data_IF_828066178398
#
_entry.id   IF_828066178398
#
_cell.length_a   1.000
_cell.length_b   1.000
_cell.length_c   1.000
_cell.angle_alpha   90.00
_cell.angle_beta   90.00
_cell.angle_gamma   90.00
#
_symmetry.space_group_name_H-M   'P 1'
#
loop_
_entity.id
_entity.type
_entity.pdbx_description
1 polymer ?
#
# COMPACT_ATOMS: atom_id res chain seq x y z
N UNK A 1 21.01 -11.71 3.75
CA UNK A 1 21.17 -12.83 4.84
C UNK A 1 22.44 -12.37 6.03
N UNK A 2 21.61 -12.43 7.47
CA UNK A 2 22.20 -11.59 8.46
C UNK A 2 23.42 -13.11 8.74
N UNK A 3 24.64 -12.80 8.64
CA UNK A 3 25.35 -14.32 8.26
C UNK A 3 25.98 -14.18 9.93
N UNK A 4 25.73 -13.77 11.32
CA UNK A 4 24.81 -13.52 12.46
C UNK A 4 24.51 -14.93 12.79
N UNK A 5 23.76 -15.03 11.87
CA UNK A 5 21.96 -16.30 12.06
C UNK A 5 23.33 -17.54 12.08
N UNK A 6 24.09 -17.58 10.91
CA UNK A 6 24.76 -18.80 10.35
C UNK A 6 25.29 -19.82 12.08
N UNK A 7 26.20 -19.22 12.78
CA UNK A 7 26.26 -20.09 14.06
C UNK A 7 25.40 -20.21 14.76
N UNK A 8 23.62 -20.10 14.80
CA UNK A 8 23.05 -20.56 15.49
C UNK A 8 22.35 -21.78 15.29
N UNK A 9 21.81 -22.04 16.30
CA UNK A 9 21.28 -23.94 16.00
C UNK A 9 19.75 -23.46 14.63
N UNK A 10 19.39 -24.71 14.21
CA UNK A 10 18.55 -24.99 13.11
C UNK A 10 17.33 -24.38 13.58
N UNK A 11 16.62 -24.52 14.97
CA UNK A 11 15.47 -23.73 15.45
C UNK A 11 15.69 -22.33 15.84
N UNK A 12 17.06 -21.70 16.08
CA UNK A 12 16.68 -20.81 16.44
C UNK A 12 16.97 -19.55 15.30
N UNK A 13 17.60 -20.04 14.01
CA UNK A 13 17.72 -19.78 13.08
C UNK A 13 15.84 -19.55 12.44
N UNK A 14 15.53 -20.73 11.86
CA UNK A 14 14.13 -21.00 11.69
C UNK A 14 12.82 -19.98 12.79
N UNK A 15 12.85 -20.23 13.80
CA UNK A 15 12.25 -18.62 14.88
C UNK A 15 12.53 -16.91 14.41
N UNK A 16 13.82 -17.02 14.12
CA UNK A 16 13.96 -15.52 13.66
C UNK A 16 13.63 -15.27 12.19
N UNK A 17 13.79 -16.29 11.59
CA UNK A 17 13.29 -15.75 9.80
C UNK A 17 12.37 -15.69 9.97
N UNK A 18 11.08 -16.87 10.63
CA UNK A 18 10.01 -16.99 10.65
C UNK A 18 8.78 -15.47 11.08
N UNK A 19 9.51 -14.76 12.26
CA UNK A 19 9.47 -13.81 12.56
C UNK A 19 9.42 -12.60 11.79
N UNK A 20 10.82 -12.97 11.01
CA UNK A 20 10.74 -11.34 10.21
C UNK A 20 10.50 -11.49 9.28
N UNK A 21 9.70 -13.00 8.15
CA UNK A 21 9.08 -13.08 7.14
C UNK A 21 7.85 -12.48 7.40
N UNK A 22 7.19 -12.94 8.83
CA UNK A 22 5.72 -12.67 9.28
C UNK A 22 5.47 -11.05 9.20
N UNK A 23 6.83 -10.47 9.89
CA UNK A 23 6.28 -9.15 10.15
C UNK A 23 6.55 -8.20 9.19
N UNK A 24 7.24 -8.56 7.73
CA UNK A 24 7.26 -7.99 6.42
C UNK A 24 6.52 -8.26 5.59
N UNK A 25 5.55 -9.39 5.86
CA UNK A 25 3.92 -10.16 5.31
C UNK A 25 2.70 -9.02 6.33
N UNK A 26 2.85 -8.90 7.05
CA UNK A 26 2.00 -7.61 7.76
C UNK A 26 1.35 -6.96 6.94
N UNK A 27 1.55 -6.20 6.02
CA UNK A 27 1.51 -5.02 5.13
C UNK A 27 0.84 -5.19 3.95
N UNK A 28 0.44 -6.51 3.83
CA UNK A 28 -0.43 -6.87 2.88
C UNK A 28 -1.74 -7.46 3.33
N UNK A 29 -1.92 -7.30 4.91
CA UNK A 29 -3.21 -7.09 5.15
C UNK A 29 -3.99 -6.30 4.95
N UNK A 30 -3.41 -4.63 4.73
CA UNK A 30 -3.77 -3.52 4.23
C UNK A 30 -3.53 -3.47 2.68
N UNK A 31 -3.34 -4.61 1.92
CA UNK A 31 -3.34 -4.60 0.60
C UNK A 31 -4.95 -5.65 0.33
N UNK A 32 -5.03 -6.55 1.08
CA UNK A 32 -6.36 -7.41 1.00
C UNK A 32 -7.68 -6.65 1.61
N UNK A 33 -8.76 -6.05 0.03
CA UNK A 33 -9.67 -5.90 0.68
C UNK A 33 -10.96 -6.51 1.70
N UNK A 34 -11.22 -5.38 2.44
CA UNK A 34 -11.73 -5.65 3.78
C UNK A 34 -12.86 -7.00 3.69
N UNK A 35 -13.76 -6.77 2.56
CA UNK A 35 -14.77 -7.87 2.18
C UNK A 35 -14.17 -9.31 1.76
N UNK A 36 -13.04 -9.51 2.20
CA UNK A 36 -12.74 -11.07 2.09
C UNK A 36 -11.89 -11.82 3.14
N UNK A 37 -12.01 -10.95 4.33
CA UNK A 37 -11.42 -11.35 5.78
C UNK A 37 -11.79 -13.01 5.90
N UNK A 38 -12.23 -13.77 5.33
CA UNK A 38 -11.78 -14.85 5.31
C UNK A 38 -10.77 -15.60 6.06
N UNK A 39 -11.33 -16.62 7.39
CA UNK A 39 -9.66 -17.02 8.40
C UNK A 39 -8.87 -17.32 7.48
N UNK A 40 -9.19 -18.05 6.44
CA UNK A 40 -7.94 -18.50 5.76
C UNK A 40 -7.19 -17.26 4.79
N UNK A 41 -7.47 -16.67 4.70
CA UNK A 41 -6.48 -14.75 4.41
C UNK A 41 -5.71 -14.50 5.56
N UNK A 42 -5.74 -14.72 6.64
CA UNK A 42 -5.07 -14.34 8.11
C UNK A 42 -4.56 -15.07 8.15
N UNK A 43 -4.77 -16.55 8.14
CA UNK A 43 -3.50 -17.73 8.96
C UNK A 43 -2.57 -17.85 7.30
N UNK A 44 -2.99 -17.63 6.40
CA UNK A 44 -2.16 -17.78 4.62
C UNK A 44 -0.95 -17.27 4.40
N UNK A 45 -0.58 -15.83 5.11
CA UNK A 45 0.91 -15.32 5.66
C UNK A 45 1.94 -15.41 6.25
N UNK A 46 0.68 -16.07 7.44
CA UNK A 46 1.28 -16.79 8.79
C UNK A 46 2.22 -18.37 7.98
N UNK A 47 1.07 -19.12 7.58
CA UNK A 47 1.60 -20.33 6.69
C UNK A 47 2.84 -19.94 5.74
N UNK A 48 2.16 -19.33 5.14
CA UNK A 48 3.89 -18.83 3.90
C UNK A 48 5.06 -18.40 4.45
N UNK A 49 4.91 -17.71 5.53
CA UNK A 49 5.75 -16.99 5.99
C UNK A 49 6.75 -18.54 6.97
N UNK A 50 5.70 -19.24 7.88
CA UNK A 50 6.24 -20.52 7.95
C UNK A 50 7.15 -21.47 7.05
N UNK A 51 6.41 -21.57 5.91
CA UNK A 51 7.21 -22.52 4.78
C UNK A 51 8.09 -22.26 4.33
N UNK A 52 8.48 -20.86 3.86
CA UNK A 52 9.40 -19.86 3.31
C UNK A 52 10.73 -19.94 4.25
N UNK A 53 10.37 -19.76 5.93
CA UNK A 53 11.50 -19.77 6.86
C UNK A 53 12.51 -21.49 6.32
N UNK A 54 10.96 -22.50 6.54
CA UNK A 54 11.63 -24.06 6.35
C UNK A 54 12.91 -24.25 5.03
N UNK A 55 12.36 -23.77 3.69
CA UNK A 55 12.78 -23.81 2.77
C UNK A 55 14.44 -22.71 3.25
N UNK A 56 13.86 -21.74 3.68
CA UNK A 56 15.31 -21.00 3.74
C UNK A 56 16.30 -21.00 4.80
N UNK A 57 16.29 -22.06 5.83
CA UNK A 57 16.79 -22.99 7.08
C UNK A 57 17.26 -23.88 6.13
N UNK A 58 16.90 -24.42 5.65
CA UNK A 58 17.56 -26.02 4.19
C UNK A 58 18.27 -25.19 3.50
N UNK A 59 17.84 -24.33 2.80
CA UNK A 59 19.30 -23.86 1.83
C UNK A 59 20.41 -23.50 2.75
N UNK A 60 20.72 -22.59 3.90
CA UNK A 60 21.15 -22.22 4.60
C UNK A 60 22.52 -23.08 5.36
N UNK A 61 21.71 -24.50 5.45
CA UNK A 61 22.09 -25.79 5.71
C UNK A 61 23.63 -25.86 5.23
N UNK A 62 23.75 -25.86 4.15
CA UNK A 62 24.88 -25.70 3.39
C UNK A 62 25.97 -24.98 3.56
N UNK A 63 25.48 -23.90 3.96
CA UNK A 63 26.65 -22.46 4.17
C UNK A 63 26.41 -22.80 5.97
N UNK A 64 25.93 -23.46 6.81
CA UNK A 64 26.01 -23.95 8.65
C UNK A 64 27.17 -24.79 8.58
N UNK A 65 27.21 -25.87 7.90
CA UNK A 65 28.08 -26.88 7.50
C UNK A 65 29.31 -26.63 7.09
N UNK A 66 29.29 -26.11 6.10
CA UNK A 66 30.74 -25.24 6.07
C UNK A 66 31.62 -24.15 6.85
N UNK A 67 30.50 -23.42 7.62
CA UNK A 67 31.40 -22.65 9.20
C UNK A 67 31.57 -23.88 9.94
N UNK A 68 30.48 -25.03 9.90
CA UNK A 68 31.25 -25.92 11.28
C UNK A 68 32.71 -26.09 10.68
N UNK A 69 33.06 -27.21 9.80
CA UNK A 69 34.07 -27.40 8.93
C UNK A 69 34.82 -27.10 9.14
N UNK A 70 35.40 -25.90 8.66
CA UNK A 70 36.18 -25.11 9.43
C UNK A 70 36.89 -24.33 10.73
N UNK A 71 35.36 -24.20 11.80
CA UNK A 71 35.72 -24.16 12.81
C UNK A 71 36.02 -25.57 13.89
N UNK A 72 35.63 -26.53 13.04
CA UNK A 72 36.30 -27.95 13.88
C UNK A 72 37.22 -28.41 13.70
N UNK A 73 38.24 -27.76 12.74
CA UNK A 73 39.25 -27.94 12.60
C UNK A 73 40.20 -26.91 13.67
N UNK A 74 39.72 -26.16 14.02
CA UNK A 74 40.17 -25.47 15.38
C UNK A 74 39.99 -25.64 16.69
N UNK A 75 41.02 -25.69 17.54
CA UNK A 75 40.87 -26.00 19.06
C UNK A 75 39.98 -24.74 19.63
N UNK A 76 39.38 -25.52 20.63
CA UNK A 76 37.80 -25.14 21.04
C UNK A 76 38.33 -23.33 21.76
N UNK A 77 39.18 -23.15 22.36
CA UNK A 77 39.53 -22.08 23.05
C UNK A 77 39.65 -21.01 21.83
N UNK A 78 40.17 -20.77 20.46
CA UNK A 78 40.66 -20.41 19.50
C UNK A 78 39.18 -20.39 18.43
N UNK A 79 38.32 -21.25 18.80
CA UNK A 79 37.24 -20.67 18.21
C UNK A 79 36.31 -19.62 18.20
N UNK A 80 35.87 -19.12 19.65
CA UNK A 80 35.67 -18.09 19.70
C UNK A 80 36.83 -16.92 19.67
N UNK A 81 37.79 -17.00 19.20
CA UNK A 81 38.40 -15.66 19.01
C UNK A 81 38.51 -15.91 17.20
N UNK A 82 38.76 -16.62 16.60
CA UNK A 82 38.15 -17.03 15.13
C UNK A 82 37.01 -15.92 14.81
N UNK A 83 36.01 -16.67 15.45
CA UNK A 83 34.28 -15.72 15.57
C UNK A 83 34.70 -14.60 15.58
N UNK A 84 35.09 -13.68 16.79
CA UNK A 84 35.27 -12.43 17.26
C UNK A 84 36.26 -11.47 15.98
N UNK A 85 37.90 -12.57 15.54
CA UNK A 85 38.47 -12.07 14.54
C UNK A 85 37.41 -11.37 13.71
N UNK A 86 36.38 -12.64 13.03
CA UNK A 86 36.00 -12.29 11.60
C UNK A 86 34.27 -10.89 11.90
N UNK A 87 33.72 -11.04 13.18
CA UNK A 87 32.83 -10.29 13.52
C UNK A 87 32.70 -9.46 13.98
N UNK A 88 33.51 -9.65 14.94
CA UNK A 88 34.29 -7.70 15.59
C UNK A 88 35.45 -7.22 15.02
N UNK A 89 36.19 -7.84 14.25
CA UNK A 89 37.29 -6.71 13.68
C UNK A 89 38.18 -6.68 14.63
N UNK A 90 38.34 -8.21 15.54
CA UNK A 90 39.94 -7.40 16.18
C UNK A 90 40.79 -8.65 15.31
N UNK A 91 41.97 -7.84 14.81
CA UNK A 91 43.23 -8.40 14.44
C UNK A 91 43.54 -9.67 15.16
N UNK A 92 43.93 -11.06 15.41
CA UNK A 92 44.00 -11.88 16.19
C UNK A 92 45.99 -11.56 16.11
N UNK A 93 46.47 -11.86 17.61
CA UNK A 93 47.91 -12.24 17.09
C UNK A 93 48.43 -13.12 16.70
N UNK A 94 47.33 -14.77 17.03
CA UNK A 94 47.88 -15.73 16.73
C UNK A 94 48.13 -16.17 15.23
N UNK A 95 49.03 -16.65 14.57
CA UNK A 95 48.99 -16.77 12.78
C UNK A 95 47.96 -17.59 12.72
N UNK A 96 47.83 -18.71 14.06
CA UNK A 96 46.75 -19.55 13.52
C UNK A 96 45.47 -19.53 13.66
N UNK A 97 44.69 -18.30 14.41
CA UNK A 97 43.62 -18.06 14.52
C UNK A 97 43.09 -16.98 12.97
N UNK A 98 44.55 -16.40 12.39
CA UNK A 98 44.28 -15.41 11.73
C UNK A 98 44.60 -16.15 10.40
N UNK A 99 44.70 -17.22 9.91
CA UNK A 99 44.48 -17.78 8.75
C UNK A 99 43.23 -18.65 8.50
N UNK A 100 42.55 -19.09 9.92
CA UNK A 100 41.55 -19.44 10.38
C UNK A 100 40.42 -18.98 9.72
N UNK A 101 40.75 -17.45 10.20
CA UNK A 101 39.43 -16.49 10.02
C UNK A 101 39.14 -16.22 8.62
N UNK A 102 40.61 -16.33 8.07
CA UNK A 102 40.94 -15.81 6.31
C UNK A 102 40.24 -16.86 5.69
N UNK A 103 40.14 -18.31 5.99
CA UNK A 103 40.08 -19.59 5.06
C UNK A 103 38.52 -19.43 5.46
N UNK A 104 37.68 -19.50 6.49
CA UNK A 104 36.41 -18.82 7.12
C UNK A 104 35.46 -17.59 6.22
N UNK A 105 36.40 -16.64 5.99
CA UNK A 105 35.87 -15.53 5.17
C UNK A 105 35.68 -15.58 4.07
N UNK A 106 36.79 -16.34 3.74
CA UNK A 106 36.79 -16.65 1.96
C UNK A 106 35.83 -17.59 1.47
N UNK A 107 35.33 -18.93 2.63
CA UNK A 107 34.66 -19.67 2.34
C UNK A 107 32.98 -18.84 2.03
N UNK A 108 32.82 -17.92 2.75
CA UNK A 108 31.53 -17.46 3.12
C UNK A 108 30.81 -16.71 1.91
N UNK A 109 32.50 -16.04 1.68
CA UNK A 109 32.39 -15.32 0.15
C UNK A 109 31.69 -16.31 -0.71
N UNK A 110 32.96 -16.89 -1.38
CA UNK A 110 31.99 -18.17 -2.10
C UNK A 110 30.74 -18.05 -2.32
N UNK A 111 30.54 -19.12 -0.96
CA UNK A 111 28.90 -19.12 -0.96
C UNK A 111 28.32 -17.71 -1.03
N UNK A 112 28.40 -16.90 -1.09
CA UNK A 112 27.59 -15.79 -0.95
C UNK A 112 27.50 -15.41 -2.72
N UNK A 113 28.82 -15.54 -3.48
CA UNK A 113 28.60 -14.83 -5.22
C UNK A 113 27.73 -15.99 -5.54
N UNK A 114 27.85 -17.16 -5.20
CA UNK A 114 27.16 -18.70 -5.61
C UNK A 114 25.33 -18.41 -5.47
N UNK A 115 25.24 -17.34 -4.35
CA UNK A 115 24.11 -17.56 -4.23
C UNK A 115 23.12 -16.07 -4.64
N UNK A 116 24.25 -14.99 -4.57
CA UNK A 116 23.42 -13.85 -5.12
C UNK A 116 23.81 -13.45 -6.63
N UNK A 117 23.38 -14.31 -7.14
CA UNK A 117 22.72 -14.27 -8.75
C UNK A 117 21.69 -13.03 -8.67
N UNK A 118 22.13 -11.98 -8.85
CA UNK A 118 21.76 -10.63 -8.31
C UNK A 118 20.52 -9.85 -9.33
N UNK A 119 19.62 -11.14 -10.01
CA UNK A 119 18.43 -10.25 -10.23
C UNK A 119 17.41 -10.00 -9.02
N UNK A 120 17.40 -10.92 -8.37
CA UNK A 120 15.98 -10.83 -7.15
C UNK A 120 16.01 -9.34 -6.56
N UNK A 121 16.57 -9.31 -5.55
CA UNK A 121 16.64 -7.63 -5.06
C UNK A 121 16.08 -6.61 -5.47
N UNK A 122 16.96 -5.98 -6.74
CA UNK A 122 16.15 -5.13 -7.74
C UNK A 122 14.79 -5.36 -7.84
N UNK A 123 14.34 -6.57 -8.23
CA UNK A 123 12.97 -6.88 -8.88
C UNK A 123 11.73 -6.54 -7.27
N UNK A 124 12.51 -7.28 -6.23
CA UNK A 124 11.24 -6.86 -5.01
C UNK A 124 11.19 -5.72 -4.62
N UNK A 125 12.63 -4.66 -4.89
CA UNK A 125 11.97 -3.11 -4.25
C UNK A 125 11.77 -2.80 -5.65
N UNK A 126 11.48 -3.15 -6.80
CA UNK A 126 11.30 -2.14 -7.91
C UNK A 126 9.53 -2.00 -8.14
N UNK A 127 8.74 -3.93 -7.67
CA UNK A 127 7.75 -3.94 -7.91
C UNK A 127 6.63 -3.37 -6.70
N UNK A 128 7.25 -3.26 -4.89
CA UNK A 128 6.45 -2.28 -4.55
C UNK A 128 6.04 -0.50 -4.77
N UNK A 129 6.90 -0.19 -5.08
CA UNK A 129 7.19 1.39 -5.85
C UNK A 129 6.30 1.23 -7.19
N UNK A 130 6.17 0.12 -7.96
CA UNK A 130 5.79 0.16 -9.19
C UNK A 130 4.02 0.26 -8.72
N UNK A 131 3.77 -0.91 -7.84
CA UNK A 131 2.46 -0.81 -7.18
C UNK A 131 2.04 0.75 -6.39
N UNK A 132 2.47 0.76 -5.99
CA UNK A 132 2.21 2.35 -5.50
C UNK A 132 1.85 3.29 -6.36
N UNK A 133 1.94 3.45 -7.21
CA UNK A 133 1.66 4.13 -8.34
C UNK A 133 0.66 3.57 -9.39
N UNK A 134 0.22 2.48 -8.92
CA UNK A 134 -1.18 1.76 -9.96
C UNK A 134 -2.12 2.07 -9.02
N UNK A 135 -1.92 1.68 -8.11
CA UNK A 135 -3.11 1.79 -7.37
C UNK A 135 -4.02 3.08 -6.46
N UNK A 136 -5.16 2.95 -6.88
CA UNK A 136 -6.76 3.76 -6.78
C UNK A 136 -6.89 4.02 -5.53
N UNK A 137 -6.37 3.30 -4.42
CA UNK A 137 -6.40 3.52 -3.16
C UNK A 137 -5.59 3.70 -2.38
N UNK A 138 -5.61 4.50 -1.08
CA UNK A 138 -4.82 5.00 0.13
C UNK A 138 -4.44 3.53 0.78
N UNK A 139 -5.29 2.61 1.11
CA UNK A 139 -5.30 1.67 2.21
C UNK A 139 -3.35 1.02 1.35
N UNK A 140 -4.21 0.66 -0.16
CA UNK A 140 -3.39 -0.21 -0.72
C UNK A 140 -2.17 0.12 -0.88
N UNK A 141 -1.85 1.74 -1.45
CA UNK A 141 -0.84 2.58 -1.60
C UNK A 141 0.00 2.30 -0.24
N UNK A 142 -0.42 2.57 1.00
CA UNK A 142 -0.12 2.44 2.49
C UNK A 142 0.59 0.98 2.76
N UNK A 143 0.13 0.00 2.37
CA UNK A 143 0.34 -1.26 2.45
C UNK A 143 1.66 -1.82 1.46
N UNK A 144 1.89 -1.14 0.23
CA UNK A 144 3.02 -1.05 -0.74
C UNK A 144 3.85 -0.06 0.31
N UNK A 145 3.81 0.93 0.27
CA UNK A 145 4.56 1.99 1.15
C UNK A 145 5.34 1.22 2.03
N UNK A 146 4.43 0.65 3.39
CA UNK A 146 5.26 0.12 4.72
C UNK A 146 5.86 -1.12 4.67
N UNK A 147 5.61 -2.13 3.58
CA UNK A 147 6.64 -3.46 2.74
C UNK A 147 7.88 -2.42 2.10
N UNK A 148 7.55 -1.40 1.00
CA UNK A 148 9.15 -0.87 0.57
C UNK A 148 9.69 -0.56 1.43
N UNK A 149 9.31 0.53 2.80
CA UNK A 149 10.24 0.64 3.68
C UNK A 149 10.92 -0.42 4.61
N UNK A 150 10.18 -1.68 4.76
CA UNK A 150 10.31 -2.49 5.24
C UNK A 150 11.78 -3.42 4.60
N UNK A 151 11.85 -3.83 3.34
CA UNK A 151 12.27 -4.53 2.47
C UNK A 151 13.70 -3.76 2.30
N UNK A 152 13.65 -2.44 1.84
CA UNK A 152 15.03 -1.56 1.74
C UNK A 152 16.11 -1.89 2.92
N UNK A 153 15.94 -1.90 4.13
CA UNK A 153 16.54 -1.83 5.00
C UNK A 153 17.59 -3.65 5.12
N UNK A 154 16.44 -3.99 4.59
CA UNK A 154 16.56 -5.63 4.68
C UNK A 154 18.03 -5.61 4.04
N UNK A 155 17.43 -5.44 2.75
CA UNK A 155 18.82 -5.48 1.29
C UNK A 155 19.63 -5.10 1.52
N UNK A 156 19.40 -3.68 1.97
CA UNK A 156 20.56 -3.04 2.16
C UNK A 156 21.94 -3.29 3.24
N UNK A 157 21.08 -3.80 4.30
CA UNK A 157 21.69 -4.85 5.09
C UNK A 157 22.96 -5.56 4.60
N UNK A 158 22.00 -6.85 3.52
CA UNK A 158 22.96 -7.95 3.04
C UNK A 158 23.86 -6.93 2.18
N UNK A 159 23.88 -5.99 1.54
CA UNK A 159 24.60 -5.59 0.87
C UNK A 159 26.16 -4.79 1.64
N UNK A 160 25.52 -4.36 2.36
CA UNK A 160 26.47 -3.30 3.59
C UNK A 160 27.14 -4.53 4.25
N UNK A 161 26.61 -5.53 4.81
CA UNK A 161 27.49 -6.54 5.43
C UNK A 161 28.42 -6.72 4.53
N UNK A 162 27.95 -7.35 3.51
CA UNK A 162 28.81 -7.99 2.50
C UNK A 162 30.20 -7.57 2.07
N UNK A 163 29.52 -6.15 1.64
CA UNK A 163 30.72 -4.89 1.14
C UNK A 163 31.39 -4.67 2.44
N UNK A 164 31.61 -4.93 3.53
CA UNK A 164 32.05 -4.26 4.39
C UNK A 164 33.32 -5.23 5.22
N UNK A 165 32.76 -6.68 4.83
CA UNK A 165 33.59 -7.67 4.95
C UNK A 165 34.47 -8.20 4.12
N UNK A 166 34.30 -8.17 3.01
CA UNK A 166 35.38 -7.80 1.93
C UNK A 166 36.54 -6.99 1.81
N UNK A 167 35.89 -5.73 2.36
CA UNK A 167 37.61 -5.17 3.01
C UNK A 167 38.16 -5.51 4.25
N UNK A 168 37.50 -6.15 4.72
CA UNK A 168 37.87 -6.98 6.39
C UNK A 168 38.76 -8.05 5.82
N UNK A 169 38.87 -8.45 4.88
CA UNK A 169 39.30 -9.74 4.73
C UNK A 169 40.18 -9.31 4.07
N UNK A 170 39.99 -8.38 2.89
CA UNK A 170 41.66 -7.59 2.37
C UNK A 170 42.61 -7.21 3.53
N UNK A 171 41.98 -6.45 4.58
CA UNK A 171 42.87 -6.27 5.46
C UNK A 171 43.29 -7.55 6.34
N UNK A 172 42.34 -8.35 6.65
CA UNK A 172 43.54 -9.75 7.19
C UNK A 172 44.53 -10.04 6.31
N UNK A 173 44.51 -10.14 5.05
CA UNK A 173 45.14 -10.49 3.70
C UNK A 173 46.33 -9.61 4.49
N UNK A 174 46.00 -8.62 4.12
CA UNK A 174 47.30 -6.98 4.39
C UNK A 174 48.28 -7.19 5.26
N UNK A 175 47.46 -7.66 6.65
CA UNK A 175 48.40 -8.04 8.00
C UNK A 175 48.97 -9.50 8.05
N UNK A 176 48.59 -10.30 7.27
CA UNK A 176 49.28 -11.81 7.08
C UNK A 176 50.35 -11.25 6.32
N UNK A 177 50.51 -10.10 4.87
CA UNK A 177 51.41 -10.55 4.37
C UNK A 177 52.44 -9.05 5.05
N UNK A 178 52.41 -8.67 6.74
CA UNK A 178 53.23 -7.93 6.92
C UNK A 178 52.72 -6.32 6.06
N UNK A 179 51.93 -5.94 5.36
CA UNK A 179 52.21 -4.83 4.85
C UNK A 179 50.97 -3.85 6.14
N UNK A 180 51.23 -2.58 6.37
CA UNK A 180 50.44 -1.74 6.79
C UNK A 180 49.42 -1.15 6.09
N UNK A 181 48.22 -1.35 6.46
CA UNK A 181 46.94 -1.01 5.23
C UNK A 181 46.75 0.37 5.38
N UNK A 182 47.19 0.96 4.12
CA UNK A 182 47.09 2.09 4.25
C UNK A 182 45.38 2.78 4.48
N UNK A 183 44.85 2.88 5.21
CA UNK A 183 43.64 3.48 5.76
C UNK A 183 42.99 4.26 4.81
N UNK A 184 43.10 5.03 3.92
CA UNK A 184 42.39 6.04 2.95
C UNK A 184 41.17 5.92 2.92
N UNK A 185 40.61 6.88 3.55
CA UNK A 185 38.88 7.19 4.10
C UNK A 185 37.76 7.15 3.11
N UNK A 186 37.42 5.61 2.92
CA UNK A 186 36.79 4.98 1.72
C UNK A 186 35.17 5.23 2.51
N UNK A 187 34.61 6.55 2.54
CA UNK A 187 33.27 6.83 2.33
C UNK A 187 33.02 7.14 1.14
N UNK A 188 33.49 5.90 0.24
CA UNK A 188 33.29 6.20 -1.39
C UNK A 188 32.20 6.63 -1.83
N UNK A 189 32.20 7.50 -3.22
CA UNK A 189 31.46 8.30 -3.66
C UNK A 189 30.03 6.99 -4.30
N UNK A 190 29.99 5.90 -3.97
CA UNK A 190 29.24 5.03 -4.23
C UNK A 190 28.58 5.35 -2.67
N UNK A 191 28.70 5.21 -1.57
CA UNK A 191 27.78 5.36 -0.24
C UNK A 191 26.89 6.59 -0.39
N UNK A 192 27.38 7.57 -0.68
CA UNK A 192 26.58 8.77 -1.41
C UNK A 192 25.94 8.72 -2.49
N UNK A 193 26.01 8.06 -3.51
CA UNK A 193 25.11 7.45 -4.41
C UNK A 193 24.10 6.62 -3.79
N UNK A 194 23.83 5.72 -2.97
CA UNK A 194 23.13 4.81 -1.90
C UNK A 194 22.41 5.57 -1.14
N UNK A 195 22.80 6.36 -0.15
CA UNK A 195 22.34 7.69 0.59
C UNK A 195 21.24 8.14 -0.70
N UNK A 196 21.74 8.77 -1.44
CA UNK A 196 20.72 9.33 -2.83
C UNK A 196 19.64 8.75 -2.96
N UNK A 197 19.90 7.21 -3.43
CA UNK A 197 19.15 6.15 -3.83
C UNK A 197 17.32 6.38 -2.97
N UNK A 198 18.27 5.47 -1.50
CA UNK A 198 17.05 6.05 -0.32
C UNK A 198 16.56 7.06 -0.27
N UNK A 199 16.84 8.39 -0.04
CA UNK A 199 16.38 9.54 -0.06
C UNK A 199 15.25 9.51 -0.94
N UNK A 200 15.39 9.30 -2.28
CA UNK A 200 15.07 9.57 -3.57
C UNK A 200 13.30 8.24 -3.64
N UNK A 201 14.08 6.71 -2.91
CA UNK A 201 13.18 5.95 -2.93
C UNK A 201 11.70 6.19 -2.04
N UNK A 202 12.73 7.08 -0.79
CA UNK A 202 11.31 8.03 0.52
C UNK A 202 10.62 8.72 -0.17
N UNK A 203 11.03 9.83 -0.54
CA UNK A 203 10.52 11.26 -1.53
C UNK A 203 9.29 10.61 -2.74
N UNK A 204 9.71 9.19 -3.49
CA UNK A 204 8.76 8.61 -4.16
C UNK A 204 8.04 8.32 -3.11
N UNK A 205 7.96 7.55 -2.61
CA UNK A 205 7.14 7.27 -1.66
C UNK A 205 5.90 8.48 -0.68
N UNK A 206 6.42 9.12 -0.48
CA UNK A 206 6.18 10.48 -0.12
C UNK A 206 4.93 11.35 -0.96
N UNK A 207 5.37 11.21 -2.08
CA UNK A 207 4.98 11.91 -3.66
C UNK A 207 4.03 10.73 -3.74
N UNK A 208 3.91 9.62 -4.31
CA UNK A 208 2.95 8.94 -4.23
C UNK A 208 1.58 8.72 -3.25
N UNK A 209 2.36 8.77 -2.01
CA UNK A 209 0.91 8.65 -0.94
C UNK A 209 0.09 9.91 -0.90
N UNK A 210 0.93 11.17 -1.69
CA UNK A 210 0.12 12.45 -1.74
C UNK A 210 -1.21 12.32 -3.09
N UNK A 211 -0.14 11.83 -4.22
CA UNK A 211 -0.97 11.60 -5.34
C UNK A 211 -2.11 10.50 -5.23
N UNK A 212 -1.98 9.80 -4.34
CA UNK A 212 -3.21 8.56 -3.92
C UNK A 212 -3.94 9.85 -2.74
N UNK A 213 -3.76 10.10 -2.08
CA UNK A 213 -4.21 10.85 -1.57
C UNK A 213 -5.41 11.98 -1.90
N UNK A 214 -5.12 12.66 -2.72
CA UNK A 214 -5.30 13.78 -3.32
C UNK A 214 -6.47 12.92 -4.73
N UNK A 215 -5.70 11.89 -4.67
CA UNK A 215 -6.96 11.47 -6.12
C UNK A 215 -8.24 10.59 -5.49
N UNK A 216 -7.84 10.39 -4.34
CA UNK A 216 -8.89 9.90 -3.15
C UNK A 216 -10.30 10.79 -2.55
N UNK A 217 -9.77 11.78 -2.09
CA UNK A 217 -10.19 12.77 -1.66
C UNK A 217 -11.84 13.60 -2.24
N UNK A 218 -11.85 13.31 -3.90
CA UNK A 218 -13.27 13.54 -4.34
C UNK A 218 -14.57 12.92 -4.14
N UNK A 219 -14.00 11.39 -4.14
CA UNK A 219 -14.46 10.41 -4.17
C UNK A 219 -15.12 10.14 -2.79
N UNK A 220 -14.51 9.96 -2.02
CA UNK A 220 -15.16 9.78 -0.63
C UNK A 220 -16.74 10.96 0.12
N UNK A 221 -16.59 12.38 -1.02
CA UNK A 221 -17.62 13.19 -0.92
C UNK A 221 -18.38 12.84 -2.12
N UNK A 222 -18.30 11.93 -3.37
CA UNK A 222 -19.14 11.42 -4.06
C UNK A 222 -20.23 10.21 -3.76
N UNK A 223 -19.39 9.73 -2.56
CA UNK A 223 -20.20 8.27 -1.92
C UNK A 223 -21.89 8.91 -1.41
N UNK A 224 -21.17 9.96 -0.74
CA UNK A 224 -22.13 10.83 0.12
C UNK A 224 -23.32 11.50 -0.97
N UNK A 225 -23.38 11.36 -2.13
CA UNK A 225 -24.35 10.96 -2.78
C UNK A 225 -24.63 11.03 -3.79
N UNK A 226 -24.75 9.48 -3.49
CA UNK A 226 -25.15 8.67 -4.20
C UNK A 226 -26.61 8.42 -3.61
N UNK A 227 -27.21 8.66 -2.50
CA UNK A 227 -28.76 8.80 -1.60
C UNK A 227 -29.23 9.10 -2.31
N UNK A 228 -28.72 10.85 -2.70
CA UNK A 228 -29.27 11.87 -3.59
C UNK A 228 -29.97 11.16 -4.99
N UNK A 229 -28.90 10.50 -5.63
CA UNK A 229 -28.51 10.33 -7.08
C UNK A 229 -30.17 9.02 -7.23
N UNK A 230 -29.68 7.68 -6.46
CA UNK A 230 -30.45 7.00 -6.20
C UNK A 230 -32.01 7.47 -6.16
N UNK A 231 -32.36 8.61 -5.00
CA UNK A 231 -33.71 9.27 -4.82
C UNK A 231 -34.21 9.99 -5.86
N UNK A 232 -33.93 10.44 -7.22
CA UNK A 232 -33.97 10.95 -8.01
C UNK A 232 -34.14 9.98 -9.34
N UNK A 233 -32.62 9.03 -9.46
CA UNK A 233 -33.12 8.06 -10.78
C UNK A 233 -33.86 6.60 -9.73
N UNK A 234 -34.22 6.14 -9.17
CA UNK A 234 -34.94 5.25 -9.17
C UNK A 234 -36.49 5.86 -8.89
N UNK A 235 -36.50 7.04 -8.33
CA UNK A 235 -38.30 7.62 -8.64
C UNK A 235 -38.49 7.96 -9.60
N UNK A 236 -38.23 7.22 -10.88
CA UNK A 236 -39.04 7.43 -12.23
C UNK A 236 -40.43 7.57 -12.44
N UNK A 237 -41.10 7.35 -11.38
CA UNK A 237 -42.55 7.64 -11.61
C UNK A 237 -42.72 8.64 -11.03
N UNK A 238 -42.09 9.46 -9.75
CA UNK A 238 -42.42 10.94 -9.33
C UNK A 238 -41.60 11.62 -10.72
N UNK A 239 -41.23 11.27 -11.67
CA UNK A 239 -40.35 12.16 -12.42
C UNK A 239 -40.89 11.83 -13.41
N UNK A 240 -42.01 11.48 -14.26
CA UNK A 240 -43.01 10.76 -15.27
C UNK A 240 -43.87 12.22 -15.05
N UNK A 241 -43.89 13.10 -16.62
CA UNK A 241 -44.44 14.27 -16.02
C UNK A 241 -45.81 13.63 -17.02
N UNK A 242 -46.41 12.41 -17.41
CA UNK A 242 -47.86 12.39 -17.64
C UNK A 242 -48.53 11.98 -16.48
N UNK A 243 -47.99 11.74 -15.74
CA UNK A 243 -48.40 11.15 -14.29
C UNK A 243 -49.10 12.27 -13.53
N UNK A 244 -48.99 13.93 -13.66
CA UNK A 244 -49.31 14.46 -13.18
C UNK A 244 -50.76 15.48 -13.30
N UNK A 245 -51.03 14.51 -14.34
CA UNK A 245 -52.76 14.96 -15.04
C UNK A 245 -53.55 13.45 -14.73
N UNK A 246 -52.87 12.43 -14.83
CA UNK A 246 -53.86 11.43 -14.70
C UNK A 246 -53.76 10.41 -13.28
N UNK A 247 -54.29 11.20 -12.52
CA UNK A 247 -54.69 10.78 -11.11
C UNK A 247 -52.95 9.60 -10.31
N UNK A 248 -51.86 10.22 -10.49
CA UNK A 248 -50.89 9.88 -10.26
C UNK A 248 -50.01 9.70 -8.84
N UNK A 249 -49.20 9.81 -8.14
CA UNK A 249 -48.76 10.07 -6.67
C UNK A 249 -49.05 11.17 -6.11
N UNK A 250 -49.74 11.00 -4.72
CA UNK A 250 -50.22 11.84 -4.13
C UNK A 250 -49.12 12.97 -3.74
N UNK A 251 -49.73 13.92 -3.19
CA UNK A 251 -48.78 15.24 -2.41
C UNK A 251 -47.85 14.66 -1.49
N UNK A 252 -48.68 13.34 -0.96
CA UNK A 252 -47.75 13.58 0.12
C UNK A 252 -46.50 12.46 0.10
N UNK A 253 -46.70 11.96 -0.75
CA UNK A 253 -45.52 11.39 -1.34
C UNK A 253 -44.26 12.44 -2.51
N UNK A 254 -44.71 13.40 -3.12
CA UNK A 254 -43.76 14.56 -3.34
C UNK A 254 -42.95 14.96 -2.15
N UNK A 255 -43.97 15.21 -1.17
CA UNK A 255 -43.40 15.85 0.28
C UNK A 255 -42.32 15.04 0.57
N UNK A 256 -42.57 13.47 0.85
CA UNK A 256 -42.04 12.96 1.50
C UNK A 256 -40.74 12.64 0.43
N UNK A 257 -40.54 12.82 -0.64
CA UNK A 257 -39.35 12.78 -1.53
C UNK A 257 -38.79 14.26 -1.07
N UNK A 258 -39.37 15.47 -1.64
CA UNK A 258 -38.70 16.73 -1.24
C UNK A 258 -37.88 16.91 -0.28
N UNK A 259 -38.71 16.27 0.96
CA UNK A 259 -38.11 16.35 2.58
C UNK A 259 -36.85 15.56 2.69
N UNK A 260 -36.79 14.07 1.77
CA UNK A 260 -35.94 13.37 2.31
C UNK A 260 -35.05 14.16 1.20
N UNK A 261 -34.65 14.60 0.11
CA UNK A 261 -34.12 15.50 -0.42
C UNK A 261 -32.99 16.52 0.19
N UNK A 262 -33.78 17.44 0.74
CA UNK A 262 -33.64 18.17 1.54
C UNK A 262 -32.58 17.62 2.71
N UNK A 263 -33.23 16.71 3.26
CA UNK A 263 -32.12 16.47 4.61
C UNK A 263 -30.92 15.81 3.85
N UNK A 264 -31.06 15.55 2.94
CA UNK A 264 -29.42 14.52 2.05
C UNK A 264 -28.43 15.64 1.88
N UNK A 265 -28.92 16.85 1.23
CA UNK A 265 -28.57 18.42 0.86
C UNK A 265 -28.02 19.12 2.34
N UNK A 266 -28.68 19.34 3.35
CA UNK A 266 -28.09 19.91 4.32
C UNK A 266 -26.85 18.96 5.45
N UNK A 267 -26.36 17.65 4.92
CA UNK A 267 -25.54 17.37 5.21
C UNK A 267 -24.04 17.28 4.53
N UNK A 268 -24.51 18.18 3.44
CA UNK A 268 -23.01 18.44 2.18
C UNK A 268 -22.82 19.35 2.61
N UNK A 269 -21.26 19.48 2.99
CA UNK A 269 -20.38 20.90 3.45
C UNK A 269 -19.35 20.74 2.06
N UNK A 270 -19.40 19.90 0.87
CA UNK A 270 -18.48 20.14 0.21
C UNK A 270 -18.46 21.09 -1.02
N UNK A 271 -17.85 22.31 -1.04
CA UNK A 271 -17.48 23.42 -2.31
C UNK A 271 -18.17 23.00 -3.77
N UNK A 272 -17.77 21.91 -4.29
CA UNK A 272 -18.37 21.31 -5.50
C UNK A 272 -19.42 20.92 -5.89
N UNK A 273 -19.29 20.35 -4.73
CA UNK A 273 -20.73 19.19 -5.03
C UNK A 273 -22.37 19.81 -4.67
N UNK A 274 -21.80 20.53 -3.48
CA UNK A 274 -22.94 20.79 -2.69
C UNK A 274 -23.83 21.91 -3.42
N UNK A 275 -23.75 22.59 -4.11
CA UNK A 275 -24.28 23.75 -4.73
C UNK A 275 -25.08 22.99 -5.92
N UNK A 276 -24.96 21.94 -6.35
CA UNK A 276 -25.54 21.23 -7.48
C UNK A 276 -26.94 20.07 -6.32
N UNK A 277 -26.10 19.40 -5.13
CA UNK A 277 -27.11 18.72 -4.42
C UNK A 277 -28.38 19.83 -3.92
N UNK A 278 -27.64 20.85 -3.28
CA UNK A 278 -28.83 21.72 -2.95
C UNK A 278 -30.01 22.32 -4.13
N UNK A 279 -29.33 22.77 -5.14
CA UNK A 279 -30.15 22.87 -6.22
C UNK A 279 -31.10 21.90 -7.08
N UNK A 280 -30.49 20.22 -6.37
CA UNK A 280 -31.97 19.13 -6.47
C UNK A 280 -32.53 19.43 -6.00
N UNK A 281 -32.37 19.40 -4.01
CA UNK A 281 -33.11 19.67 -2.67
C UNK A 281 -34.12 20.65 -3.26
N UNK A 282 -33.98 21.93 -3.50
CA UNK A 282 -34.99 23.19 -4.24
C UNK A 282 -35.68 22.53 -5.45
N UNK A 283 -35.13 22.32 -6.49
CA UNK A 283 -36.25 21.83 -7.75
C UNK A 283 -37.64 20.78 -6.99
N UNK A 284 -36.66 19.94 -6.30
CA UNK A 284 -38.14 18.95 -5.20
C UNK A 284 -39.12 19.61 -4.69
N UNK A 285 -38.64 21.18 -4.32
CA UNK A 285 -39.71 21.48 -3.52
C UNK A 285 -40.76 21.99 -4.69
N UNK A 286 -39.82 23.08 -5.91
CA UNK A 286 -40.90 23.25 -7.23
C UNK A 286 -41.64 22.62 -7.81
N UNK A 287 -40.72 21.21 -7.74
CA UNK A 287 -42.31 20.35 -7.99
C UNK A 287 -42.89 19.92 -7.32
N UNK A 288 -42.93 19.71 -5.81
CA UNK A 288 -44.28 19.47 -5.07
C UNK A 288 -44.99 20.44 -4.67
N UNK A 289 -44.88 21.73 -5.19
CA UNK A 289 -45.69 23.13 -5.07
C UNK A 289 -46.54 22.95 -6.33
N UNK A 290 -45.57 22.64 -7.45
CA UNK A 290 -46.16 22.66 -8.45
C UNK A 290 -47.75 21.60 -8.84
N UNK A 291 -47.25 20.36 -8.26
CA UNK A 291 -47.85 19.29 -8.17
C UNK A 291 -49.31 19.54 -7.22
N UNK A 292 -49.14 20.17 -6.17
CA UNK A 292 -49.81 20.71 -5.30
C UNK A 292 -51.43 21.73 -5.65
N UNK A 293 -50.66 22.57 -6.60
CA UNK A 293 -51.33 23.51 -7.11
C UNK A 293 -51.86 23.06 -8.23
N UNK A 294 -51.52 21.49 -9.26
CA UNK A 294 -52.02 21.00 -10.19
C UNK A 294 -53.61 20.69 -9.70
N UNK A 295 -53.41 19.56 -8.50
CA UNK A 295 -54.72 18.91 -7.99
C UNK A 295 -55.56 19.54 -7.27
N UNK A 296 -54.89 20.51 -6.73
CA UNK A 296 -56.33 21.98 -6.16
C UNK A 296 -57.05 22.43 -7.41
N UNK A 297 -56.80 22.84 -8.65
CA UNK A 297 -56.51 23.23 -9.49
C UNK A 297 -57.82 22.29 -10.47
N UNK A 298 -56.83 20.88 -10.18
CA UNK A 298 -57.87 20.03 -11.40
C UNK A 298 -59.30 19.76 -11.69
N UNK A 299 -59.79 20.09 -10.48
CA UNK A 299 -61.52 20.12 -10.82
C UNK A 299 -61.97 21.14 -11.55
N UNK A 300 -60.99 21.90 -11.76
CA UNK A 300 -61.77 24.00 -12.70
C UNK A 300 -61.09 24.05 -13.62
N UNK A 301 -59.49 22.84 -14.28
CA UNK A 301 -58.80 23.75 -15.04
C UNK A 301 -59.35 23.70 -16.21
N UNK A 302 -58.78 23.94 -17.32
CA UNK A 302 -58.77 23.66 -18.82
C UNK A 302 -57.86 22.77 -19.24
N UNK A 303 -57.98 21.95 -20.45
CA UNK A 303 -57.03 21.30 -21.16
C UNK A 303 -55.90 21.76 -21.40
N UNK A 304 -55.51 23.15 -21.54
CA UNK A 304 -55.03 23.87 -22.15
C UNK A 304 -54.06 24.34 -20.68
N UNK A 305 -54.67 24.57 -19.94
CA UNK A 305 -54.06 24.95 -18.48
C UNK A 305 -53.06 23.51 -18.12
N UNK A 306 -53.64 22.55 -18.15
CA UNK A 306 -53.35 20.63 -17.74
C UNK A 306 -52.21 21.17 -18.73
N UNK A 307 -51.95 20.89 -20.52
CA UNK A 307 -50.72 21.15 -21.27
C UNK A 307 -49.71 22.07 -20.53
N UNK A 308 -49.93 22.95 -20.06
CA UNK A 308 -48.93 23.93 -19.60
C UNK A 308 -48.29 23.67 -18.16
N UNK A 309 -48.99 22.90 -17.41
CA UNK A 309 -48.35 22.65 -16.21
C UNK A 309 -47.36 21.12 -16.47
N UNK A 310 -47.82 20.56 -17.59
CA UNK A 310 -46.97 19.25 -17.64
C UNK A 310 -45.60 20.19 -17.97
N UNK A 311 -45.37 20.84 -19.38
CA UNK A 311 -44.87 21.26 -19.68
C UNK A 311 -43.68 22.08 -18.75
N UNK A 312 -44.32 22.86 -17.65
CA UNK A 312 -43.22 23.50 -16.31
C UNK A 312 -42.99 22.29 -15.84
N UNK A 313 -43.19 21.25 -15.54
CA UNK A 313 -43.43 19.82 -14.76
C UNK A 313 -41.93 19.17 -14.97
N UNK A 314 -42.40 19.09 -17.10
CA UNK A 314 -41.22 18.35 -17.36
C UNK A 314 -39.41 19.01 -17.66
N UNK A 315 -39.98 20.47 -17.49
CA UNK A 315 -38.49 21.05 -17.20
C UNK A 315 -37.93 21.33 -16.09
N UNK A 316 -38.86 21.30 -14.75
CA UNK A 316 -38.27 21.10 -13.54
C UNK A 316 -37.66 19.83 -13.55
N UNK A 317 -38.28 19.22 -13.89
CA UNK A 317 -37.57 17.29 -13.99
C UNK A 317 -36.09 17.40 -14.71
N UNK A 318 -36.57 18.10 -16.23
CA UNK A 318 -34.87 18.18 -17.03
C UNK A 318 -33.67 18.73 -16.13
N UNK A 319 -34.20 19.65 -15.40
CA UNK A 319 -33.09 20.90 -14.98
C UNK A 319 -32.23 20.07 -13.31
N UNK A 320 -33.33 19.06 -13.03
CA UNK A 320 -33.06 18.49 -11.65
C UNK A 320 -32.41 17.21 -12.87
N UNK A 321 -32.52 16.65 -13.56
CA UNK A 321 -31.67 15.50 -13.86
C UNK A 321 -30.33 16.57 -14.85
N UNK A 322 -30.10 17.25 -15.02
CA UNK A 322 -29.14 18.42 -15.38
C UNK A 322 -27.57 18.21 -14.49
N UNK A 323 -27.88 18.46 -13.11
CA UNK A 323 -27.63 18.75 -12.01
C UNK A 323 -27.25 17.18 -11.51
N UNK A 324 -28.39 16.33 -11.53
CA UNK A 324 -27.72 15.10 -11.55
C UNK A 324 -26.56 14.70 -12.26
N UNK A 325 -26.35 14.91 -13.35
CA UNK A 325 -25.67 14.94 -14.60
C UNK A 325 -24.13 15.18 -14.18
N UNK A 326 -24.12 16.30 -14.16
CA UNK A 326 -23.35 17.12 -13.63
C UNK A 326 -22.23 17.09 -12.18
N UNK A 327 -23.00 16.37 -11.12
CA UNK A 327 -22.69 15.50 -9.35
C UNK A 327 -21.93 13.98 -10.29
N UNK A 328 -22.96 13.88 -11.38
CA UNK A 328 -22.21 11.86 -11.73
C UNK A 328 -20.77 12.62 -12.29
N UNK A 329 -20.88 13.40 -13.73
CA UNK A 329 -19.71 13.33 -14.54
C UNK A 329 -18.24 13.91 -13.75
N UNK A 330 -18.89 14.80 -12.07
CA UNK A 330 -17.51 15.62 -11.14
C UNK A 330 -17.33 13.80 -10.57
N UNK A 331 -18.13 13.74 -10.05
CA UNK A 331 -18.11 12.46 -9.09
C UNK A 331 -17.50 10.88 -10.08
N UNK A 332 -17.48 10.52 -11.24
CA UNK A 332 -17.60 9.04 -11.62
C UNK A 332 -16.63 9.66 -12.97
N UNK A 333 -16.65 10.58 -13.64
CA UNK A 333 -15.95 11.34 -14.68
C UNK A 333 -17.01 10.08 -15.96
N UNK A 334 -18.31 10.26 -15.88
CA UNK A 334 -18.85 9.77 -16.89
C UNK A 334 -20.01 10.80 -17.71
#
# INVERSE_FOLDING_TARGET
MQIRLIGLPWWARWVCISVLVSLSSSPFLLIIPAVDFSPVWVWAPIGMGVAIAAVSVAYQEKAHRAYLAVLNGVGDVQRADVVKALWRRHIPADPGVLNAALELGETLRKLRKDSSSLSNPVFWIALPFLQIYITHSVRIAAGWTLLAVLCVPILLSEWYVARRQESHIALLGAAEAGQSADSGSFLGKWDRLWLAVIAAGLVACVVGLAVTFERQWPRRDCEQTHDVIVAVNERNWLTNGRLVVQGGPSVADYQGWSDQLQREAAKMTTPDVAPHIRRIADLSVQVTDLVRSAYAAAPTSSAAEAADREVVYQKLIGQMRDEVKAVETFCWGE
#
